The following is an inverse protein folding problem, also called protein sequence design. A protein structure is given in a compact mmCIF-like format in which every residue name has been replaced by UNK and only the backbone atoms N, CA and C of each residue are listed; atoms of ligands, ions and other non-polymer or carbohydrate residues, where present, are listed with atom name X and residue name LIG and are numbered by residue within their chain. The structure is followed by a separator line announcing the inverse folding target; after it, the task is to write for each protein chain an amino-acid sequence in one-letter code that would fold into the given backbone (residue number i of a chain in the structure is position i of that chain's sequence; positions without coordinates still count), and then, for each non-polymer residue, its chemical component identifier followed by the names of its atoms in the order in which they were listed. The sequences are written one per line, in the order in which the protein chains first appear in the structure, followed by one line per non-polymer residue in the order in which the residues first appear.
data_IF_490184224514
#
_entry.id   IF_490184224514
#
_cell.length_a   1.000
_cell.length_b   1.000
_cell.length_c   1.000
_cell.angle_alpha   90.00
_cell.angle_beta   90.00
_cell.angle_gamma   90.00
#
_symmetry.space_group_name_H-M   'P 1'
#
loop_
_entity.id
_entity.type
_entity.pdbx_description
1 polymer ?
#
# COMPACT_ATOMS: atom_id res chain seq x y z
N UNK A 1 -7.20 -66.68 -2.68
CA UNK A 1 -6.74 -66.33 -3.86
C UNK A 1 -7.49 -64.78 -3.93
N UNK A 2 -7.20 -63.98 -3.12
CA UNK A 2 -5.46 -63.37 -3.05
C UNK A 2 -5.28 -62.54 -4.60
N UNK A 3 -6.15 -61.06 -3.98
CA UNK A 3 -5.21 -60.27 -3.43
C UNK A 3 -4.21 -59.85 -4.22
N UNK A 4 -4.29 -58.58 -5.21
CA UNK A 4 -3.02 -58.58 -5.75
C UNK A 4 -1.79 -58.15 -5.12
N UNK A 5 -0.65 -58.20 -5.47
CA UNK A 5 0.82 -57.88 -4.58
C UNK A 5 0.82 -56.40 -4.46
N UNK A 6 0.69 -55.63 -3.50
CA UNK A 6 1.18 -54.77 -3.11
C UNK A 6 2.12 -54.68 -2.01
N UNK A 7 3.41 -54.60 -2.97
CA UNK A 7 4.32 -54.61 -2.33
C UNK A 7 5.99 -53.04 -3.50
N UNK A 8 5.61 -53.66 -4.93
CA UNK A 8 6.52 -53.24 -5.85
C UNK A 8 6.52 -51.58 -5.73
N UNK A 9 4.96 -50.76 -6.37
CA UNK A 9 4.99 -49.50 -6.84
C UNK A 9 5.25 -49.04 -5.18
N UNK A 10 4.95 -49.19 -3.82
CA UNK A 10 5.37 -48.37 -2.92
C UNK A 10 6.20 -48.07 -2.36
N UNK A 11 7.33 -49.40 -2.79
CA UNK A 11 8.69 -49.62 -2.04
C UNK A 11 9.29 -48.48 -3.04
N UNK A 12 8.86 -48.51 -5.05
CA UNK A 12 9.61 -48.00 -5.98
C UNK A 12 9.13 -46.32 -5.34
N UNK A 13 8.15 -45.80 -4.47
CA UNK A 13 8.23 -44.17 -4.50
C UNK A 13 8.51 -43.99 -2.97
N UNK A 14 8.76 -45.19 -2.32
CA UNK A 14 9.52 -44.92 -1.56
C UNK A 14 11.20 -44.91 -1.48
N UNK A 15 11.50 -45.50 -2.28
CA UNK A 15 13.00 -44.94 -3.24
C UNK A 15 13.22 -44.04 -3.59
N UNK A 16 12.44 -42.90 -4.68
CA UNK A 16 12.11 -41.74 -5.04
C UNK A 16 11.83 -40.88 -3.77
N UNK A 17 10.97 -40.87 -3.27
CA UNK A 17 10.94 -39.81 -1.77
C UNK A 17 12.40 -39.83 -0.94
N UNK A 18 12.86 -41.19 -1.06
CA UNK A 18 14.11 -41.36 -0.08
C UNK A 18 15.23 -40.71 -0.80
N UNK A 19 15.48 -40.68 -2.12
CA UNK A 19 16.80 -39.95 -2.71
C UNK A 19 16.21 -38.29 -3.04
N UNK A 20 15.22 -37.71 -2.79
CA UNK A 20 14.43 -36.65 -2.50
C UNK A 20 14.99 -35.66 -1.33
N UNK A 21 15.12 -36.73 -0.21
CA UNK A 21 15.39 -35.42 1.09
C UNK A 21 16.72 -35.05 0.99
N UNK A 22 17.69 -35.25 0.38
CA UNK A 22 19.00 -34.24 0.13
C UNK A 22 18.44 -32.90 -0.86
N UNK A 23 17.25 -33.65 -1.76
CA UNK A 23 17.43 -32.33 -2.83
C UNK A 23 15.97 -31.44 -1.77
N UNK A 24 15.37 -31.59 -0.78
CA UNK A 24 14.57 -31.08 -0.13
C UNK A 24 15.29 -29.89 0.74
N UNK A 25 16.56 -30.87 1.35
CA UNK A 25 17.68 -29.97 2.15
C UNK A 25 18.55 -28.92 1.37
N UNK A 26 18.76 -29.53 0.36
CA UNK A 26 19.50 -28.42 -0.51
C UNK A 26 18.72 -27.23 -0.98
N UNK A 27 17.64 -27.33 -1.70
CA UNK A 27 16.62 -26.22 -1.55
C UNK A 27 16.53 -25.41 -0.52
N UNK A 28 16.11 -26.01 0.36
CA UNK A 28 16.18 -25.28 2.09
C UNK A 28 17.47 -24.90 2.86
N UNK A 29 18.48 -25.23 2.14
CA UNK A 29 20.00 -24.65 2.76
C UNK A 29 19.64 -23.25 1.45
N UNK A 30 19.57 -23.91 -0.02
CA UNK A 30 19.89 -22.65 -0.77
C UNK A 30 18.92 -21.77 -0.72
N UNK A 31 17.60 -21.95 -0.23
CA UNK A 31 16.67 -21.07 -0.17
C UNK A 31 16.99 -19.82 1.20
N UNK A 32 17.56 -20.78 2.08
CA UNK A 32 17.75 -20.48 3.26
C UNK A 32 19.34 -19.22 2.87
N UNK A 33 20.37 -19.78 2.55
CA UNK A 33 21.13 -18.73 2.06
C UNK A 33 20.70 -17.87 1.53
N UNK A 34 19.76 -17.84 0.33
CA UNK A 34 19.19 -17.00 -0.49
C UNK A 34 18.40 -15.59 0.19
N UNK A 35 17.65 -16.37 1.68
CA UNK A 35 17.16 -15.24 2.30
C UNK A 35 18.39 -14.42 3.10
N UNK A 36 19.09 -15.17 3.52
CA UNK A 36 20.35 -14.33 4.43
C UNK A 36 21.26 -13.29 3.27
N UNK A 37 21.43 -13.69 1.92
CA UNK A 37 21.78 -13.04 0.85
C UNK A 37 21.46 -11.93 0.22
N UNK A 38 19.65 -12.44 0.27
CA UNK A 38 18.47 -11.44 -0.08
C UNK A 38 17.97 -10.55 0.57
N UNK A 39 18.78 -9.74 1.42
CA UNK A 39 17.99 -8.64 1.77
C UNK A 39 17.41 -7.48 0.92
N UNK A 40 16.16 -7.97 1.14
CA UNK A 40 15.32 -6.51 0.67
C UNK A 40 15.78 -5.40 1.57
N UNK A 41 16.38 -4.51 1.37
CA UNK A 41 15.98 -2.88 1.88
C UNK A 41 14.77 -2.79 1.91
N UNK A 42 13.80 -3.53 3.16
CA UNK A 42 12.62 -3.16 3.35
C UNK A 42 12.51 -1.71 4.19
N UNK A 43 12.19 -0.71 2.80
CA UNK A 43 12.00 0.62 3.30
C UNK A 43 12.83 1.15 4.71
N UNK A 44 14.08 0.88 4.16
CA UNK A 44 14.69 1.95 5.33
C UNK A 44 14.34 3.55 5.05
N UNK A 45 13.47 4.00 5.48
CA UNK A 45 12.84 5.63 5.89
C UNK A 45 13.18 5.62 7.50
N UNK A 46 12.64 6.79 7.75
CA UNK A 46 12.73 7.09 8.68
C UNK A 46 11.11 6.11 9.63
N UNK A 47 11.57 5.51 10.75
CA UNK A 47 10.46 4.65 10.93
C UNK A 47 9.80 5.73 12.00
N UNK A 48 8.33 5.38 12.34
CA UNK A 48 7.33 5.68 13.34
C UNK A 48 7.13 5.16 14.70
N UNK A 49 8.21 5.53 16.32
CA UNK A 49 7.31 4.84 17.29
C UNK A 49 5.99 5.82 17.05
N UNK A 50 5.11 4.52 17.26
CA UNK A 50 3.54 4.85 17.58
C UNK A 50 3.63 3.11 19.54
N UNK A 51 3.40 4.52 19.89
CA UNK A 51 3.33 3.59 21.80
C UNK A 51 2.17 2.62 21.59
N UNK A 52 2.92 1.06 22.02
CA UNK A 52 2.03 0.30 21.98
C UNK A 52 0.66 0.08 22.57
N UNK A 53 0.62 1.26 23.80
CA UNK A 53 -0.64 1.40 23.99
C UNK A 53 -1.48 2.09 23.55
N UNK A 54 -1.13 2.64 22.09
CA UNK A 54 -1.67 3.64 21.74
C UNK A 54 -2.58 2.40 20.40
N UNK A 55 -1.73 1.37 20.01
CA UNK A 55 -1.94 0.63 19.26
C UNK A 55 -3.25 -0.37 19.22
N UNK A 56 -3.03 -0.76 20.72
CA UNK A 56 -3.75 -1.80 21.44
C UNK A 56 -5.12 -1.01 21.41
N UNK A 57 -5.46 0.09 21.59
CA UNK A 57 -6.69 1.18 21.67
C UNK A 57 -7.07 1.12 19.80
N UNK A 58 -6.21 1.15 19.40
CA UNK A 58 -6.82 1.62 17.86
C UNK A 58 -7.57 -0.41 17.63
N UNK A 59 -6.77 -1.40 17.92
CA UNK A 59 -7.25 -2.29 17.43
C UNK A 59 -8.11 -3.44 17.98
N UNK A 60 -8.14 -2.78 19.29
CA UNK A 60 -9.55 -3.74 20.50
C UNK A 60 -11.05 -2.64 19.82
N UNK A 61 -10.50 -1.41 19.81
CA UNK A 61 -11.90 -0.38 18.85
C UNK A 61 -12.22 -0.85 17.44
N UNK A 62 -11.46 -1.55 16.26
CA UNK A 62 -11.28 -2.17 15.23
C UNK A 62 -12.08 -3.37 15.29
N UNK A 63 -11.77 -4.08 16.21
CA UNK A 63 -12.35 -5.54 16.23
C UNK A 63 -13.29 -5.40 17.15
N UNK A 64 -14.28 -4.70 18.05
CA UNK A 64 -15.46 -4.29 18.38
C UNK A 64 -16.40 -3.51 18.30
N UNK A 65 -15.50 -2.86 17.03
CA UNK A 65 -16.80 -1.47 16.21
C UNK A 65 -16.80 -0.77 17.59
N UNK A 66 -15.63 -0.41 18.47
CA UNK A 66 -15.41 0.86 19.19
C UNK A 66 -15.14 1.77 18.93
N UNK A 67 -16.58 3.49 18.98
CA UNK A 67 -16.37 4.32 18.57
C UNK A 67 -15.10 5.34 19.26
N UNK A 68 -13.85 6.18 18.60
CA UNK A 68 -13.14 6.28 19.26
C UNK A 68 -13.02 8.36 19.43
N UNK A 69 -12.33 8.80 20.22
CA UNK A 69 -12.08 10.68 20.05
C UNK A 69 -10.82 10.61 20.14
N UNK A 70 -10.35 10.59 18.80
CA UNK A 70 -8.89 11.04 18.46
C UNK A 70 -8.54 12.53 18.38
N UNK A 71 -7.76 13.04 19.33
CA UNK A 71 -6.73 14.12 19.03
C UNK A 71 -6.16 14.78 18.06
N UNK A 72 -6.57 15.36 16.82
CA UNK A 72 -5.73 15.33 15.65
C UNK A 72 -5.65 16.55 14.96
N UNK A 73 -3.41 16.79 14.59
CA UNK A 73 -3.19 17.50 14.11
C UNK A 73 -3.02 18.01 12.90
N UNK A 74 -4.30 18.68 11.93
CA UNK A 74 -4.23 18.73 10.50
C UNK A 74 -2.82 19.20 10.02
N UNK A 75 -2.08 19.20 9.47
CA UNK A 75 -0.55 19.38 9.00
C UNK A 75 -1.49 20.98 8.45
N UNK A 76 -0.40 22.33 8.51
CA UNK A 76 -0.80 23.19 8.01
C UNK A 76 -1.91 24.18 9.26
N UNK A 77 -1.83 23.57 10.52
CA UNK A 77 -3.06 24.22 11.38
C UNK A 77 -1.85 24.15 13.00
N UNK A 78 -1.75 25.30 13.58
CA UNK A 78 -1.32 25.28 14.47
C UNK A 78 -1.55 24.41 16.33
N UNK A 79 -2.81 23.97 15.73
CA UNK A 79 -3.46 23.47 16.84
C UNK A 79 -4.33 21.93 16.43
N UNK A 80 -4.40 21.18 17.36
CA UNK A 80 -4.69 19.60 16.92
C UNK A 80 -6.38 19.77 17.37
N UNK A 81 -7.24 19.42 16.98
CA UNK A 81 -8.82 19.15 17.08
C UNK A 81 -9.23 17.72 17.54
N UNK A 82 -10.46 17.56 18.09
CA UNK A 82 -10.88 16.41 18.84
C UNK A 82 -11.66 16.16 17.73
N UNK A 83 -11.68 14.50 17.41
CA UNK A 83 -12.35 13.92 16.22
C UNK A 83 -13.19 12.75 16.66
N UNK A 84 -14.61 12.50 16.59
CA UNK A 84 -14.58 11.20 16.75
C UNK A 84 -14.89 10.42 15.41
N UNK A 85 -14.24 9.05 15.73
CA UNK A 85 -14.35 8.18 14.43
C UNK A 85 -14.69 6.96 15.16
N UNK A 86 -15.17 6.49 13.51
CA UNK A 86 -15.42 4.78 13.66
C UNK A 86 -14.34 4.23 12.98
N UNK A 87 -13.19 3.57 13.62
CA UNK A 87 -11.99 2.86 13.17
C UNK A 87 -12.75 1.77 12.07
N UNK A 88 -12.06 1.49 11.04
CA UNK A 88 -12.97 0.43 9.86
C UNK A 88 -11.04 -0.23 10.04
N UNK A 89 -10.11 0.00 10.04
CA UNK A 89 -9.10 -0.76 9.62
C UNK A 89 -7.34 0.08 9.92
N UNK A 90 -6.35 -0.24 9.57
CA UNK A 90 -4.73 -0.03 9.62
C UNK A 90 -4.38 0.06 8.46
N UNK A 91 -3.86 0.83 8.08
CA UNK A 91 -2.51 1.24 7.09
C UNK A 91 -1.38 1.30 7.51
N UNK A 92 -0.17 0.49 7.32
CA UNK A 92 1.18 1.07 7.32
C UNK A 92 2.05 1.16 5.82
N UNK A 93 2.53 1.71 5.17
CA UNK A 93 3.57 2.04 4.57
C UNK A 93 5.14 2.82 5.27
N UNK A 94 5.08 4.01 4.58
CA UNK A 94 6.49 5.00 5.32
C UNK A 94 5.81 5.45 6.60
N UNK A 95 4.45 5.63 6.93
CA UNK A 95 3.65 5.83 8.50
C UNK A 95 2.79 5.07 8.33
N UNK A 96 2.01 5.03 10.08
CA UNK A 96 1.16 4.26 9.86
C UNK A 96 0.14 5.08 9.30
N UNK A 97 -1.12 4.46 9.38
CA UNK A 97 -2.42 5.49 9.41
C UNK A 97 -3.72 4.48 10.44
N UNK A 98 -4.39 5.37 10.33
CA UNK A 98 -5.87 5.05 11.05
C UNK A 98 -6.94 5.02 9.52
N UNK A 99 -7.76 4.11 9.39
CA UNK A 99 -8.63 4.61 8.26
C UNK A 99 -10.35 4.94 9.22
N UNK A 100 -10.75 5.48 9.19
CA UNK A 100 -11.99 5.58 10.14
C UNK A 100 -13.22 6.80 9.35
N UNK A 101 -14.46 6.29 9.46
CA UNK A 101 -15.20 6.98 9.43
C UNK A 101 -15.20 8.46 10.70
N UNK A 102 -16.17 9.38 9.80
CA UNK A 102 -16.65 10.43 10.91
C UNK A 102 -17.77 10.20 11.23
N UNK A 103 -18.02 9.75 12.55
CA UNK A 103 -19.37 9.49 13.21
C UNK A 103 -20.40 10.07 13.10
N UNK A 104 -20.09 11.61 12.64
CA UNK A 104 -21.23 12.26 12.19
C UNK A 104 -21.32 12.63 10.26
N UNK A 105 -21.11 11.82 9.88
CA UNK A 105 -21.01 11.91 8.68
C UNK A 105 -20.78 10.36 7.81
N UNK A 106 -21.94 10.00 7.14
CA UNK A 106 -22.02 8.31 6.24
C UNK A 106 -21.53 8.81 5.56
N UNK A 107 -20.68 7.51 5.89
CA UNK A 107 -19.55 6.55 4.48
C UNK A 107 -18.89 7.24 3.87
N UNK A 108 -17.56 8.05 4.34
CA UNK A 108 -16.83 8.77 3.71
C UNK A 108 -15.73 8.19 4.33
N UNK A 109 -14.83 6.90 4.43
CA UNK A 109 -13.52 6.48 4.92
C UNK A 109 -12.21 7.70 5.01
N UNK A 110 -11.66 8.12 6.04
CA UNK A 110 -10.89 8.80 6.01
C UNK A 110 -9.41 8.55 6.68
N UNK A 111 -8.46 9.43 6.31
CA UNK A 111 -6.81 8.31 6.66
C UNK A 111 -6.71 9.20 7.51
N UNK A 112 -6.56 8.57 8.68
CA UNK A 112 -5.71 9.83 9.47
C UNK A 112 -4.31 9.44 9.68
N UNK A 113 -2.87 9.93 9.90
CA UNK A 113 -1.84 9.40 10.25
C UNK A 113 -1.48 9.25 12.04
N UNK A 114 -1.02 7.93 11.86
CA UNK A 114 -0.84 7.92 13.59
C UNK A 114 0.33 8.86 13.90
N UNK A 115 1.07 9.55 13.13
CA UNK A 115 2.04 10.07 14.51
C UNK A 115 1.38 11.64 14.56
N UNK A 116 0.13 12.51 13.72
CA UNK A 116 -0.83 13.06 13.41
C UNK A 116 -1.70 13.25 15.14
N UNK A 117 -2.09 12.18 15.35
CA UNK A 117 -2.55 11.68 16.55
C UNK A 117 -2.10 12.24 18.24
N UNK A 118 -2.46 12.76 18.74
CA UNK A 118 -1.61 13.39 20.07
C UNK A 118 -2.61 12.57 21.17
N UNK A 119 -3.49 11.85 20.86
CA UNK A 119 -4.15 11.17 21.64
C UNK A 119 -5.43 10.54 21.47
N UNK A 120 -6.27 9.45 21.89
CA UNK A 120 -7.15 8.71 21.97
C UNK A 120 -7.28 8.25 23.37
N UNK A 121 -8.85 8.89 23.27
CA UNK A 121 -10.02 8.63 24.21
C UNK A 121 -11.17 6.79 23.81
N UNK A 122 -11.18 5.96 24.12
CA UNK A 122 -12.24 5.07 23.73
C UNK A 122 -13.77 5.59 24.53
N UNK A 123 -14.72 5.97 23.53
CA UNK A 123 -16.04 6.57 23.66
C UNK A 123 -16.55 5.47 24.69
N UNK A 124 -16.18 4.16 24.48
CA UNK A 124 -17.47 2.94 25.15
C UNK A 124 -18.43 2.90 24.08
N UNK A 125 -18.61 3.09 22.91
CA UNK A 125 -19.97 3.53 22.60
C UNK A 125 -19.51 2.65 21.31
N UNK A 126 -20.21 1.82 20.81
CA UNK A 126 -20.39 1.11 19.77
C UNK A 126 -20.95 1.77 18.23
N UNK A 127 -20.23 1.29 17.08
CA UNK A 127 -21.25 1.86 15.80
C UNK A 127 -21.54 0.52 14.98
N UNK A 128 -22.18 0.51 14.06
CA UNK A 128 -22.90 -0.22 13.28
C UNK A 128 -21.58 -1.29 12.41
N UNK A 129 -21.52 -2.35 12.07
CA UNK A 129 -20.57 -2.48 11.05
C UNK A 129 -21.23 -2.48 9.92
N UNK A 130 -20.07 -2.19 8.95
CA UNK A 130 -20.24 -1.66 7.77
C UNK A 130 -20.30 -2.67 6.93
N UNK A 131 -22.00 -3.05 6.73
CA UNK A 131 -22.48 -3.95 5.53
C UNK A 131 -21.80 -3.98 4.16
N UNK A 132 -21.24 -3.07 4.23
CA UNK A 132 -21.08 -2.90 2.54
C UNK A 132 -19.46 -2.39 2.18
N UNK A 133 -18.70 -2.68 3.33
CA UNK A 133 -17.16 -2.07 2.97
C UNK A 133 -16.41 -3.34 3.13
N UNK A 134 -15.82 -3.68 2.01
CA UNK A 134 -14.20 -4.40 2.02
C UNK A 134 -13.17 -3.50 2.45
N UNK A 135 -12.49 -3.58 3.73
CA UNK A 135 -11.33 -3.03 3.72
C UNK A 135 -10.47 -2.97 3.07
N UNK A 136 -10.18 -4.16 2.40
CA UNK A 136 -9.21 -4.68 1.56
C UNK A 136 -8.98 -4.05 0.19
N UNK A 137 -10.43 -4.18 0.10
CA UNK A 137 -10.86 -3.60 -1.65
C UNK A 137 -10.48 -1.95 -1.55
N UNK A 138 -11.27 -1.50 -0.85
CA UNK A 138 -11.11 0.00 -0.61
C UNK A 138 -9.14 0.26 -0.02
N UNK A 139 -8.66 -0.50 0.46
CA UNK A 139 -7.21 0.19 0.35
C UNK A 139 -6.61 -0.42 -1.11
N UNK A 140 -6.95 -1.19 -1.85
CA UNK A 140 -6.41 -1.40 -3.42
C UNK A 140 -6.66 -0.44 -4.44
N UNK A 141 -7.49 0.35 -3.74
CA UNK A 141 -7.88 1.80 -4.68
C UNK A 141 -6.94 2.86 -4.77
N UNK A 142 -6.15 3.03 -3.79
CA UNK A 142 -5.22 3.91 -3.43
C UNK A 142 -3.57 3.78 -4.19
N UNK A 143 -3.40 4.73 -4.51
CA UNK A 143 -2.28 4.63 -4.78
C UNK A 143 -0.90 4.66 -3.79
N UNK A 144 -1.41 4.89 -2.68
CA UNK A 144 -0.94 4.60 -1.39
C UNK A 144 -2.05 4.60 -0.41
N UNK A 145 -1.46 5.68 0.71
CA UNK A 145 -2.59 5.41 2.03
C UNK A 145 -3.14 7.19 1.90
N UNK A 146 -3.59 7.30 1.08
CA UNK A 146 -4.54 8.50 0.76
C UNK A 146 -5.60 8.73 -0.13
N UNK A 147 -6.33 8.40 0.52
CA UNK A 147 -7.89 8.17 0.11
C UNK A 147 -8.89 9.53 -0.03
N UNK A 148 -8.50 10.88 -0.08
CA UNK A 148 -9.08 12.02 -0.28
C UNK A 148 -9.64 12.68 -1.02
N UNK A 149 -9.12 12.08 -1.99
CA UNK A 149 -8.95 12.39 -3.63
C UNK A 149 -10.03 11.73 -4.72
N UNK A 150 -10.69 12.16 -5.79
CA UNK A 150 -11.58 11.79 -6.31
C UNK A 150 -10.23 10.35 -7.21
N UNK A 151 -10.95 9.36 -7.84
CA UNK A 151 -10.97 8.54 -8.27
C UNK A 151 -10.59 8.79 -9.97
N UNK A 152 -8.84 8.96 -9.96
CA UNK A 152 -8.82 9.70 -11.87
C UNK A 152 -8.07 8.42 -12.52
N UNK A 153 -8.57 8.51 -13.78
CA UNK A 153 -7.88 7.59 -14.70
C UNK A 153 -6.86 8.28 -14.76
N UNK A 154 -5.11 7.94 -14.79
CA UNK A 154 -3.99 8.56 -15.59
C UNK A 154 -3.76 7.83 -16.52
N UNK A 155 -2.99 8.43 -17.15
CA UNK A 155 -2.21 8.24 -18.18
C UNK A 155 -1.07 8.55 -18.16
N UNK A 156 0.25 8.27 -18.12
CA UNK A 156 1.77 8.27 -18.82
C UNK A 156 2.18 7.69 -19.40
N UNK A 157 3.23 8.70 -20.19
CA UNK A 157 4.35 8.02 -21.10
C UNK A 157 5.29 8.11 -20.85
N UNK A 158 6.26 7.84 -20.69
CA UNK A 158 7.61 7.39 -20.36
C UNK A 158 8.21 6.87 -21.75
N UNK A 159 9.33 7.92 -21.83
CA UNK A 159 10.62 7.92 -23.30
C UNK A 159 12.11 7.37 -23.09
N UNK A 160 12.62 7.08 -24.01
CA UNK A 160 14.25 6.50 -23.66
C UNK A 160 14.18 5.66 -22.75
N UNK A 161 15.36 6.24 -21.81
CA UNK A 161 15.78 5.01 -21.25
C UNK A 161 14.33 4.80 -20.00
N UNK A 162 13.99 5.92 -19.48
CA UNK A 162 12.59 5.78 -18.14
C UNK A 162 11.38 4.99 -18.91
N UNK A 163 11.31 4.82 -20.22
CA UNK A 163 10.62 3.24 -21.04
C UNK A 163 10.40 2.38 -20.40
N UNK A 164 11.93 1.87 -20.33
CA UNK A 164 12.47 0.84 -20.19
C UNK A 164 12.43 0.19 -19.34
N UNK A 165 12.90 1.59 -17.80
CA UNK A 165 12.71 1.43 -16.50
C UNK A 165 11.22 0.97 -15.96
N UNK A 166 10.53 1.69 -16.22
CA UNK A 166 9.31 1.97 -15.96
C UNK A 166 8.59 0.38 -17.05
N UNK A 167 8.91 -0.18 -17.54
CA UNK A 167 8.42 -1.35 -18.11
C UNK A 167 8.27 -2.65 -16.84
N UNK A 168 9.07 -2.23 -16.14
CA UNK A 168 10.21 -3.01 -15.23
C UNK A 168 9.30 -2.69 -13.02
N UNK A 169 8.54 -2.50 -13.62
CA UNK A 169 7.98 -1.18 -11.98
C UNK A 169 6.31 -1.36 -12.32
N UNK A 170 6.07 -1.71 -11.01
CA UNK A 170 4.75 -2.28 -10.46
C UNK A 170 4.24 -0.75 -10.01
N UNK A 171 3.94 0.35 -10.39
CA UNK A 171 3.37 1.60 -9.98
C UNK A 171 2.11 1.28 -8.92
N UNK A 172 1.17 1.06 -9.55
CA UNK A 172 -0.41 0.59 -8.98
C UNK A 172 -0.77 -0.83 -9.61
N UNK A 173 -1.65 -1.80 -8.60
CA UNK A 173 -2.52 -3.20 -8.64
C UNK A 173 -3.15 -2.73 -10.03
N UNK A 174 -4.08 -1.55 -10.51
CA UNK A 174 -4.58 -1.42 -11.51
C UNK A 174 -4.28 -0.97 -12.80
N UNK A 175 -2.79 -0.88 -12.70
CA UNK A 175 -2.21 -0.46 -14.11
C UNK A 175 -2.32 -1.32 -15.47
N UNK A 176 -2.10 -0.93 -16.11
CA UNK A 176 -2.28 -1.28 -17.40
C UNK A 176 -0.72 -0.91 -18.23
N UNK A 177 -0.40 -1.97 -18.86
CA UNK A 177 1.01 -1.41 -19.69
C UNK A 177 0.99 -1.37 -21.25
N UNK A 178 1.21 -0.44 -22.14
CA UNK A 178 1.46 -0.31 -23.28
C UNK A 178 2.64 -0.13 -24.27
N UNK A 179 2.58 -0.32 -25.09
CA UNK A 179 3.68 0.41 -26.15
C UNK A 179 3.05 1.06 -27.03
N UNK A 180 3.61 2.57 -26.87
CA UNK A 180 3.63 3.53 -28.16
C UNK A 180 4.20 3.58 -28.76
N UNK A 181 3.91 4.72 -29.59
CA UNK A 181 5.41 5.18 -31.02
C UNK A 181 6.23 6.07 -30.54
N UNK A 182 7.89 5.38 -31.41
CA UNK A 182 9.03 5.56 -31.44
C UNK A 182 9.99 5.22 -29.62
N UNK A 183 9.74 3.96 -29.29
CA UNK A 183 9.27 3.03 -28.43
C UNK A 183 9.31 3.60 -26.83
N UNK A 184 8.02 4.17 -27.01
CA UNK A 184 7.47 5.15 -25.31
C UNK A 184 6.86 3.56 -24.85
N UNK A 185 6.89 3.70 -23.45
CA UNK A 185 6.04 2.88 -22.43
C UNK A 185 4.53 3.37 -22.50
N UNK A 186 3.35 3.36 -22.06
CA UNK A 186 2.06 3.88 -21.83
C UNK A 186 1.73 3.33 -20.29
N UNK A 187 1.70 3.75 -19.17
CA UNK A 187 1.15 3.42 -18.46
C UNK A 187 -0.25 4.05 -18.02
N UNK A 188 -1.25 2.68 -18.17
CA UNK A 188 -2.52 3.69 -17.77
C UNK A 188 -2.93 2.88 -16.50
N UNK A 189 -3.61 3.80 -15.14
CA UNK A 189 -3.75 3.11 -14.22
C UNK A 189 -5.04 4.35 -13.46
N UNK A 190 -5.51 3.59 -12.56
CA UNK A 190 -6.59 4.39 -11.58
C UNK A 190 -6.95 4.33 -10.73
N UNK A 191 -6.46 5.51 -9.91
CA UNK A 191 -5.95 5.60 -8.32
C UNK A 191 -6.45 6.83 -7.83
N UNK A 192 -6.70 6.58 -6.49
CA UNK A 192 -6.72 8.04 -5.76
C UNK A 192 -5.78 7.80 -4.62
N UNK A 193 -5.26 9.45 -4.29
CA UNK A 193 -3.51 9.55 -3.59
C UNK A 193 -3.33 10.51 -4.51
N UNK A 194 -3.39 11.13 -5.51
CA UNK A 194 -2.77 11.55 -6.43
C UNK A 194 -1.38 12.66 -6.03
N UNK A 195 -1.28 13.19 -5.30
CA UNK A 195 -0.01 13.51 -4.44
C UNK A 195 1.12 12.60 -4.06
N UNK A 196 1.16 11.47 -3.50
CA UNK A 196 1.74 10.56 -3.47
C UNK A 196 1.94 9.63 -4.40
N UNK A 197 1.49 9.73 -5.70
CA UNK A 197 1.71 9.60 -6.93
C UNK A 197 2.77 10.70 -7.96
N UNK A 198 2.55 11.76 -7.61
CA UNK A 198 3.04 12.65 -7.88
C UNK A 198 4.59 12.61 -7.59
N UNK A 199 4.96 12.60 -6.50
CA UNK A 199 5.83 12.48 -5.06
C UNK A 199 6.88 11.30 -5.80
N UNK A 200 6.21 10.51 -6.60
CA UNK A 200 6.80 9.61 -6.66
C UNK A 200 7.27 9.58 -8.41
N UNK A 201 6.10 10.27 -9.13
CA UNK A 201 6.66 10.86 -10.65
C UNK A 201 7.92 12.04 -10.30
N UNK A 202 8.22 12.44 -9.24
CA UNK A 202 9.10 13.49 -9.32
C UNK A 202 10.61 12.67 -8.91
N UNK A 203 10.53 11.51 -8.82
CA UNK A 203 11.92 10.70 -8.59
C UNK A 203 13.05 10.96 -9.85
N UNK A 204 14.45 11.08 -9.62
CA UNK A 204 15.39 11.69 -10.59
C UNK A 204 15.07 11.11 -11.75
N UNK A 205 14.88 9.33 -11.64
CA UNK A 205 14.48 8.23 -13.01
C UNK A 205 13.96 9.03 -13.52
N UNK A 206 12.94 9.88 -13.70
CA UNK A 206 11.96 10.05 -14.85
C UNK A 206 11.90 11.40 -15.30
N UNK A 207 12.57 12.18 -14.53
CA UNK A 207 13.14 14.17 -15.30
C UNK A 207 13.46 14.13 -16.45
N UNK A 208 12.89 14.53 -17.26
CA UNK A 208 12.63 15.03 -18.58
C UNK A 208 12.42 13.69 -19.24
N UNK A 209 11.73 12.86 -19.11
CA UNK A 209 11.41 11.47 -19.76
C UNK A 209 9.87 10.84 -19.55
N UNK A 210 9.53 12.28 -18.82
CA UNK A 210 8.10 11.55 -18.39
C UNK A 210 6.86 12.38 -18.79
N UNK A 211 6.16 12.13 -19.78
CA UNK A 211 4.79 12.98 -19.91
C UNK A 211 3.13 12.20 -19.04
N UNK A 212 2.64 13.20 -18.41
CA UNK A 212 1.22 12.98 -18.14
C UNK A 212 0.33 13.38 -19.14
N UNK A 213 -0.12 12.09 -19.85
CA UNK A 213 -1.06 12.32 -20.48
C UNK A 213 -2.89 12.84 -20.19
N UNK A 214 -3.33 12.05 -19.45
CA UNK A 214 -4.43 12.42 -18.52
C UNK A 214 -4.58 12.15 -17.05
N UNK A 215 -5.13 12.66 -16.61
CA UNK A 215 -6.41 14.02 -16.70
C UNK A 215 -5.35 15.32 -16.28
N UNK A 216 -6.24 16.47 -17.22
CA UNK A 216 -5.63 17.90 -17.13
C UNK A 216 -5.32 18.64 -15.65
N UNK A 217 -6.29 17.61 -15.14
CA UNK A 217 -6.09 18.24 -13.56
C UNK A 217 -4.81 17.32 -12.67
N UNK A 218 -4.74 16.61 -12.75
CA UNK A 218 -3.88 15.65 -12.14
C UNK A 218 -2.49 16.29 -13.02
N UNK A 219 -2.52 16.54 -14.11
CA UNK A 219 -0.96 17.28 -14.74
C UNK A 219 -0.73 18.24 -13.94
N UNK A 220 -1.85 19.61 -14.01
CA UNK A 220 -1.78 20.89 -13.26
C UNK A 220 -0.95 20.37 -11.67
N UNK A 221 -1.89 19.85 -10.97
CA UNK A 221 -1.68 19.61 -9.82
C UNK A 221 -0.01 18.84 -9.60
N UNK A 222 0.63 18.26 -10.91
CA UNK A 222 1.73 17.78 -10.83
C UNK A 222 2.80 18.80 -11.09
N UNK A 223 2.87 19.96 -12.02
CA UNK A 223 3.38 21.08 -11.82
C UNK A 223 3.46 21.90 -10.74
N UNK A 224 2.25 22.06 -9.96
CA UNK A 224 2.21 22.62 -8.98
C UNK A 224 3.18 22.54 -8.06
N UNK A 225 2.88 20.93 -7.50
CA UNK A 225 3.99 20.25 -6.73
C UNK A 225 5.66 20.27 -6.54
N UNK A 226 5.69 20.54 -8.86
CA UNK A 226 7.27 20.49 -9.01
C UNK A 226 7.44 21.95 -8.77
N UNK A 227 6.83 22.91 -8.63
CA UNK A 227 7.31 24.38 -8.45
C UNK A 227 7.06 25.02 -7.50
N UNK A 228 6.26 24.18 -6.03
CA UNK A 228 6.42 24.20 -4.49
C UNK A 228 8.01 23.83 -4.46
N UNK A 229 8.21 22.42 -4.95
CA UNK A 229 9.54 21.99 -4.90
C UNK A 229 10.87 22.87 -5.06
N UNK A 230 10.50 23.41 -6.17
CA UNK A 230 11.44 24.23 -6.50
C UNK A 230 11.61 25.46 -5.83
N UNK A 231 10.84 26.19 -5.27
CA UNK A 231 10.87 26.99 -4.55
C UNK A 231 11.61 26.91 -3.22
N UNK A 232 11.51 25.82 -2.92
CA UNK A 232 12.35 25.39 -1.09
C UNK A 232 13.54 25.04 -1.09
N UNK A 233 14.61 25.15 -2.77
CA UNK A 233 15.86 25.17 -2.81
C UNK A 233 16.27 26.65 -3.05
#
# INVERSE_FOLDING_TARGET
MDTLPEGTVRDGLSKVLAKSEPLGKLIAVDTAELIERTTHIGNIGPRQQVTASQMSKFENAILGFGRLRIKYRTTGKAKASWREVEPLGLLFGRFGYLVANLSKTAMKPLTYRLDLIEDVEDLREMFEEPKNFDFKEWAKESFGIFHGDELLDIKLRFTGEAAKRAEKISFHPSQKMSKGRGGSTIIELRCRGHRELIHELCHPDWVGQLAIEKPDEFRASYFEYVKELGELS
#
